data_IF_271227909956
#
_entry.id   IF_271227909956
#
_cell.length_a   1.000
_cell.length_b   1.000
_cell.length_c   1.000
_cell.angle_alpha   90.00
_cell.angle_beta   90.00
_cell.angle_gamma   90.00
#
_symmetry.space_group_name_H-M   'P 1'
#
loop_
_entity.id
_entity.type
_entity.pdbx_description
1 polymer ?
#
# COMPACT_ATOMS: atom_id res chain seq x y z
N UNK A 1 11.67 -23.52 -2.04
CA UNK A 1 12.43 -23.17 -2.68
C UNK A 1 11.98 -22.54 -3.83
N UNK A 2 11.36 -22.91 -4.82
CA UNK A 2 11.11 -21.87 -5.78
C UNK A 2 9.74 -20.05 -5.13
N UNK A 3 9.31 -20.53 -3.99
CA UNK A 3 8.46 -19.41 -3.32
C UNK A 3 9.37 -18.30 -2.53
N UNK A 4 9.96 -18.64 -1.83
CA UNK A 4 11.21 -18.25 -1.03
C UNK A 4 12.76 -17.34 -2.15
N UNK A 5 12.60 -18.29 -3.03
CA UNK A 5 13.88 -17.40 -4.18
C UNK A 5 13.05 -16.68 -4.86
N UNK A 6 11.55 -16.67 -5.01
CA UNK A 6 11.32 -15.22 -5.70
C UNK A 6 10.67 -14.10 -4.94
N UNK A 7 10.68 -14.99 -3.12
CA UNK A 7 10.41 -13.79 -2.11
C UNK A 7 11.51 -12.87 -2.22
N UNK A 8 12.84 -13.66 -2.06
CA UNK A 8 14.06 -12.78 -2.06
C UNK A 8 14.39 -12.03 -3.02
N UNK A 9 14.07 -12.28 -4.84
CA UNK A 9 14.29 -11.78 -6.03
C UNK A 9 13.36 -10.41 -6.19
N UNK A 10 12.40 -10.48 -5.58
CA UNK A 10 11.34 -9.78 -5.36
C UNK A 10 11.54 -8.61 -4.28
N UNK A 11 12.09 -8.84 -3.10
CA UNK A 11 12.87 -7.80 -2.09
C UNK A 11 14.02 -6.98 -2.38
N UNK A 12 15.09 -7.79 -3.07
CA UNK A 12 16.20 -7.49 -3.80
C UNK A 12 16.11 -6.26 -4.95
N UNK A 13 15.02 -6.41 -5.75
CA UNK A 13 14.67 -5.86 -7.05
C UNK A 13 14.03 -4.38 -6.36
N UNK A 14 12.99 -4.40 -5.68
CA UNK A 14 12.08 -3.38 -5.09
C UNK A 14 12.96 -3.13 -3.89
N UNK A 15 13.94 -3.27 -3.61
CA UNK A 15 14.70 -2.77 -2.38
C UNK A 15 14.20 -2.95 -0.85
N UNK A 16 13.62 -4.03 -0.39
CA UNK A 16 13.04 -4.42 0.89
C UNK A 16 13.56 -5.23 1.39
N UNK A 17 13.59 -5.33 2.69
CA UNK A 17 14.24 -6.33 3.31
C UNK A 17 13.40 -7.64 3.04
N UNK A 18 11.81 -7.53 3.05
CA UNK A 18 11.25 -8.82 2.99
C UNK A 18 10.11 -8.47 2.27
N UNK A 19 10.03 -9.58 1.02
CA UNK A 19 8.46 -9.63 0.86
C UNK A 19 7.91 -11.26 0.77
N UNK A 20 6.60 -11.28 1.19
CA UNK A 20 5.50 -11.97 1.29
C UNK A 20 5.08 -12.34 0.41
N UNK A 21 4.74 -13.70 -0.32
CA UNK A 21 3.92 -14.29 -1.53
C UNK A 21 2.11 -14.43 -1.23
N UNK A 22 1.03 -13.91 -2.38
CA UNK A 22 -0.06 -14.32 -1.94
C UNK A 22 -0.55 -14.64 -2.75
N UNK A 23 -1.70 -15.55 -2.84
CA UNK A 23 -2.20 -15.77 -4.29
C UNK A 23 -3.18 -14.73 -5.09
N UNK A 24 -3.14 -13.50 -4.86
CA UNK A 24 -4.21 -12.60 -5.17
C UNK A 24 -3.54 -11.14 -4.39
N UNK A 25 -3.62 -10.05 -5.15
CA UNK A 25 -3.53 -8.21 -4.34
C UNK A 25 -5.06 -8.64 -3.26
N UNK A 26 -6.01 -8.82 -3.87
CA UNK A 26 -6.86 -8.61 -2.88
C UNK A 26 -6.45 -9.82 -1.81
N UNK A 27 -6.25 -10.84 -1.96
CA UNK A 27 -6.08 -11.31 -0.55
C UNK A 27 -5.03 -10.94 -0.13
N UNK A 28 -4.12 -10.44 -0.52
CA UNK A 28 -2.66 -9.50 0.18
C UNK A 28 -3.43 -8.44 1.37
N UNK A 29 -3.65 -7.24 0.21
CA UNK A 29 -5.17 -6.52 1.07
C UNK A 29 -5.67 -6.61 2.31
N UNK A 30 -6.17 -7.83 2.23
CA UNK A 30 -7.11 -8.63 3.38
C UNK A 30 -6.42 -8.56 4.44
N UNK A 31 -5.21 -9.53 4.20
CA UNK A 31 -4.44 -9.90 5.04
C UNK A 31 -3.64 -8.80 6.04
N UNK A 32 -3.38 -7.89 5.24
CA UNK A 32 -2.25 -7.28 5.31
C UNK A 32 -3.06 -5.85 6.71
N UNK A 33 -4.38 -5.66 5.99
CA UNK A 33 -5.27 -4.66 6.66
C UNK A 33 -5.39 -5.04 8.21
N UNK A 34 -5.92 -6.69 8.09
CA UNK A 34 -6.95 -7.34 9.10
C UNK A 34 -5.64 -7.96 10.06
N UNK A 35 -4.37 -8.13 10.07
CA UNK A 35 -3.56 -8.70 10.67
C UNK A 35 -2.97 -7.27 11.61
N UNK A 36 -2.74 -6.35 10.60
CA UNK A 36 -1.96 -4.74 11.38
C UNK A 36 -3.26 -4.03 12.16
N UNK A 37 -4.16 -3.56 11.74
CA UNK A 37 -5.41 -2.87 12.45
C UNK A 37 -6.58 -3.36 13.49
N UNK A 38 -6.29 -2.29 14.35
CA UNK A 38 -7.50 -2.52 15.49
C UNK A 38 -8.14 -1.75 16.25
N UNK A 39 -8.76 -2.26 16.81
CA UNK A 39 -9.85 -1.23 17.11
C UNK A 39 -9.73 0.34 17.33
N UNK A 40 -8.61 0.48 18.02
CA UNK A 40 -8.05 2.01 18.28
C UNK A 40 -7.33 2.67 17.51
N UNK A 41 -7.18 1.66 16.00
CA UNK A 41 -6.55 2.29 15.28
C UNK A 41 -7.45 3.29 14.22
N UNK A 42 -6.56 3.74 13.01
CA UNK A 42 -7.63 4.52 11.93
C UNK A 42 -6.36 4.11 10.89
N UNK A 43 -7.65 3.59 9.74
CA UNK A 43 -7.15 4.07 8.45
C UNK A 43 -7.79 5.02 7.91
N UNK A 44 -7.00 5.72 6.85
CA UNK A 44 -6.92 6.83 6.20
C UNK A 44 -6.75 6.47 4.99
N UNK A 45 -7.76 6.32 3.45
CA UNK A 45 -7.59 5.86 2.10
C UNK A 45 -8.18 6.83 1.65
N UNK A 46 -7.80 6.95 0.33
CA UNK A 46 -8.05 7.60 -0.40
C UNK A 46 -9.73 6.75 -1.28
N UNK A 47 -10.94 8.08 -1.64
CA UNK A 47 -12.16 7.72 -1.90
C UNK A 47 -11.89 6.82 -3.05
N UNK A 48 -11.75 7.28 -4.08
CA UNK A 48 -11.44 6.11 -5.35
C UNK A 48 -10.11 4.39 -5.30
N UNK A 49 -9.77 4.54 -3.75
CA UNK A 49 -8.94 3.19 -3.61
C UNK A 49 -9.56 2.20 -4.21
N UNK A 50 -8.96 1.00 -4.51
CA UNK A 50 -9.81 -0.20 -4.67
C UNK A 50 -10.33 -0.71 -4.07
N UNK A 51 -11.72 -1.53 -4.67
CA UNK A 51 -12.81 -1.99 -3.52
C UNK A 51 -12.06 -2.65 -2.79
N UNK A 52 -11.40 -3.85 -3.26
CA UNK A 52 -10.63 -4.39 -1.96
C UNK A 52 -9.82 -3.90 -1.05
N UNK A 53 -9.37 -3.05 -1.09
CA UNK A 53 -8.92 -1.96 0.17
C UNK A 53 -10.06 -1.37 1.08
N UNK A 54 -10.83 -0.66 0.21
CA UNK A 54 -12.03 -0.17 1.20
C UNK A 54 -12.69 -1.34 1.52
N UNK A 55 -13.10 -2.48 0.95
CA UNK A 55 -13.93 -3.65 2.14
C UNK A 55 -13.03 -4.00 3.43
N UNK A 56 -11.51 -4.47 2.57
CA UNK A 56 -10.69 -4.82 4.07
C UNK A 56 -10.69 -3.56 5.43
N UNK A 57 -10.40 -2.42 4.50
CA UNK A 57 -10.89 -1.26 5.65
C UNK A 57 -12.25 -1.30 6.40
N UNK A 58 -13.04 -1.35 5.81
CA UNK A 58 -13.90 -1.56 6.32
C UNK A 58 -14.57 -2.55 7.17
N UNK A 59 -13.97 -3.64 6.67
CA UNK A 59 -14.36 -4.81 7.82
C UNK A 59 -13.03 -5.05 9.52
N UNK A 60 -11.98 -4.07 9.18
CA UNK A 60 -11.33 -4.02 10.14
C UNK A 60 -12.21 -3.17 11.41
N UNK A 61 -11.69 -3.85 12.27
CA UNK A 61 -12.16 -2.99 13.60
C UNK A 61 -11.30 -1.71 13.99
N UNK A 62 -10.45 -0.84 13.27
CA UNK A 62 -9.96 0.58 12.78
C UNK A 62 -11.05 1.20 12.47
N UNK A 63 -10.86 2.98 12.83
CA UNK A 63 -11.71 3.76 12.12
C UNK A 63 -11.08 4.30 10.88
N UNK A 64 -12.22 3.87 10.16
CA UNK A 64 -12.43 4.44 8.42
C UNK A 64 -12.53 5.61 8.02
N UNK A 65 -11.55 6.60 7.81
CA UNK A 65 -11.96 7.79 6.95
C UNK A 65 -11.50 7.40 5.24
N UNK A 66 -12.40 8.47 4.92
CA UNK A 66 -12.00 8.61 3.53
C UNK A 66 -11.63 9.74 3.39
N UNK A 67 -9.77 10.53 2.58
CA UNK A 67 -9.73 11.52 2.16
C UNK A 67 -10.46 11.89 0.82
N UNK A 68 -10.73 13.44 -0.06
CA UNK A 68 -11.03 13.46 -1.00
C UNK A 68 -9.86 12.96 -2.17
N UNK A 69 -10.43 12.23 -3.06
CA UNK A 69 -9.09 11.74 -3.97
C UNK A 69 -8.32 12.55 -4.25
N UNK A 70 -6.89 12.40 -4.29
CA UNK A 70 -5.34 13.01 -4.34
C UNK A 70 -5.31 14.12 -3.62
N UNK A 71 -6.66 14.51 -2.70
CA UNK A 71 -6.49 15.85 -1.51
C UNK A 71 -5.78 15.27 -0.80
N UNK A 72 -4.05 15.84 -0.89
CA UNK A 72 -3.21 16.38 0.24
C UNK A 72 -3.79 16.90 1.45
N UNK A 73 -4.51 18.23 1.41
CA UNK A 73 -4.46 18.84 2.64
C UNK A 73 -5.62 18.04 3.09
N UNK A 74 -6.85 17.56 2.64
CA UNK A 74 -8.29 17.00 3.30
C UNK A 74 -7.02 15.44 3.91
N UNK A 75 -6.05 14.83 3.76
CA UNK A 75 -5.63 13.88 4.25
C UNK A 75 -4.70 14.37 5.43
N UNK A 76 -3.76 15.68 5.21
CA UNK A 76 -3.57 16.26 6.46
C UNK A 76 -4.41 16.98 7.14
N UNK A 77 -5.45 17.20 7.19
CA UNK A 77 -6.52 17.39 8.33
C UNK A 77 -7.16 16.22 9.05
N UNK A 78 -7.24 15.32 8.67
CA UNK A 78 -7.73 13.67 9.13
C UNK A 78 -6.52 13.03 10.02
N UNK A 79 -5.43 13.14 9.41
CA UNK A 79 -4.26 12.39 10.29
C UNK A 79 -4.00 13.27 11.52
N UNK A 80 -4.14 14.96 11.62
CA UNK A 80 -4.15 15.65 12.42
C UNK A 80 -5.40 15.41 13.73
N UNK A 81 -6.69 14.76 13.49
CA UNK A 81 -7.16 14.65 14.37
C UNK A 81 -7.18 13.63 15.73
N UNK A 82 -7.20 13.99 16.58
CA UNK A 82 -6.43 12.69 17.55
C UNK A 82 -6.72 11.01 17.44
N UNK A 83 -6.02 10.49 17.53
CA UNK A 83 -6.13 8.84 17.46
C UNK A 83 -5.41 8.66 18.56
N UNK A 84 -5.89 7.71 19.26
CA UNK A 84 -5.03 6.73 20.06
C UNK A 84 -4.43 5.52 20.16
N UNK A 85 -4.22 5.09 18.79
CA UNK A 85 -3.42 3.84 18.17
C UNK A 85 -2.75 4.21 16.91
N UNK A 86 -2.70 3.45 16.13
CA UNK A 86 -1.52 3.56 15.11
C UNK A 86 -2.37 4.39 14.02
N UNK A 87 -1.84 4.88 13.10
CA UNK A 87 -2.77 5.14 11.79
C UNK A 87 -1.96 4.88 10.20
N UNK A 88 -2.69 3.85 9.88
CA UNK A 88 -2.22 3.72 8.44
C UNK A 88 -3.26 4.95 7.14
N UNK A 89 -2.03 5.30 6.44
CA UNK A 89 -2.73 5.75 5.18
C UNK A 89 -2.87 4.63 4.12
N UNK A 90 -3.78 4.45 3.54
CA UNK A 90 -4.11 3.68 2.13
C UNK A 90 -4.06 4.24 0.67
N UNK A 91 -3.48 4.05 -0.13
CA UNK A 91 -3.44 5.12 -1.62
C UNK A 91 -3.22 3.84 -2.37
N UNK A 92 -3.45 4.05 -3.81
CA UNK A 92 -2.90 3.24 -4.87
C UNK A 92 -1.73 4.20 -5.38
N UNK A 93 -0.85 3.41 -5.94
CA UNK A 93 0.18 4.10 -6.97
C UNK A 93 -0.69 4.83 -8.45
N UNK A 94 -1.35 4.01 -9.10
CA UNK A 94 -2.18 4.13 -10.27
C UNK A 94 -4.13 3.82 -9.94
N UNK A 95 -4.59 5.04 -9.86
CA UNK A 95 -6.07 4.79 -9.80
C UNK A 95 -6.40 3.52 -11.17
N UNK A 96 -7.39 2.75 -11.46
CA UNK A 96 -7.58 1.71 -12.09
C UNK A 96 -8.47 1.91 -13.14
N UNK A 97 -9.39 3.25 -12.77
CA UNK A 97 -10.38 3.59 -13.75
C UNK A 97 -10.17 5.00 -14.35
N UNK A 98 -9.20 5.59 -13.47
CA UNK A 98 -9.00 6.77 -14.18
C UNK A 98 -7.69 7.15 -14.82
N UNK A 99 -6.83 6.39 -14.43
CA UNK A 99 -5.58 5.86 -14.65
C UNK A 99 -4.38 6.96 -14.54
N UNK A 100 -5.09 8.24 -13.37
CA UNK A 100 -4.03 9.21 -13.01
C UNK A 100 -3.37 8.67 -11.87
N UNK A 101 -2.58 9.15 -11.00
CA UNK A 101 -1.36 8.93 -9.93
C UNK A 101 -2.07 9.66 -9.13
N UNK A 102 -1.23 8.86 -7.61
CA UNK A 102 -1.33 9.52 -6.42
C UNK A 102 -0.36 10.26 -6.05
N UNK A 103 -0.36 11.54 -5.52
CA UNK A 103 0.69 12.43 -5.15
C UNK A 103 2.31 11.86 -3.98
N UNK A 104 1.91 10.63 -4.30
CA UNK A 104 2.72 9.92 -3.10
C UNK A 104 4.22 10.39 -2.78
N UNK A 105 4.85 11.14 -3.17
CA UNK A 105 5.64 12.03 -2.44
C UNK A 105 5.30 13.21 -1.38
N UNK A 106 4.35 13.66 -1.86
CA UNK A 106 3.60 14.14 -0.46
C UNK A 106 2.77 13.31 -0.02
N UNK A 107 2.07 12.13 -0.05
CA UNK A 107 1.05 11.63 0.80
C UNK A 107 2.29 11.21 1.70
N UNK A 108 3.57 10.38 1.48
CA UNK A 108 4.14 9.99 2.16
C UNK A 108 5.14 10.73 3.26
N UNK A 109 5.77 12.11 2.65
CA UNK A 109 5.87 12.95 3.52
C UNK A 109 4.58 13.65 4.99
N UNK A 110 3.49 13.66 4.53
CA UNK A 110 2.29 13.86 5.34
C UNK A 110 2.03 12.65 6.33
N UNK A 111 2.36 11.64 5.64
CA UNK A 111 1.86 10.13 6.73
C UNK A 111 3.07 9.93 7.85
N UNK A 112 4.65 10.33 7.37
CA UNK A 112 5.73 10.44 8.52
C UNK A 112 5.47 11.84 9.04
N UNK A 113 5.19 13.33 8.69
CA UNK A 113 4.91 14.28 9.90
C UNK A 113 4.04 13.58 10.62
N UNK A 114 2.71 12.68 10.50
CA UNK A 114 2.32 12.07 11.51
C UNK A 114 2.62 11.12 12.37
N UNK A 115 3.17 10.57 12.00
CA UNK A 115 4.36 9.11 12.62
C UNK A 115 2.91 7.94 11.80
N UNK A 116 1.98 8.59 11.04
CA UNK A 116 1.20 7.21 9.93
C UNK A 116 2.21 5.96 9.51
N UNK A 117 1.69 5.02 9.16
CA UNK A 117 2.44 4.12 8.21
C UNK A 117 1.72 4.30 7.15
N UNK A 118 2.38 4.83 5.98
CA UNK A 118 1.64 4.23 4.47
C UNK A 118 1.82 2.93 3.85
N UNK A 119 0.52 2.40 3.02
CA UNK A 119 0.09 1.01 2.48
C UNK A 119 0.25 1.58 1.25
N UNK A 120 0.66 1.35 -0.08
CA UNK A 120 0.49 1.67 -1.42
C UNK A 120 0.00 0.19 -2.20
N UNK A 121 -1.02 0.38 -2.65
CA UNK A 121 -0.95 -1.00 -4.10
C UNK A 121 -0.66 -0.14 -5.45
N UNK A 122 0.32 -0.70 -5.93
CA UNK A 122 1.08 -0.30 -7.01
C UNK A 122 0.75 -1.47 -7.56
N UNK A 123 -0.41 -1.95 -8.08
CA UNK A 123 -0.82 -3.31 -9.00
C UNK A 123 -0.47 -2.74 -10.63
N UNK A 124 -0.85 -1.55 -10.83
CA UNK A 124 -0.98 -0.68 -12.05
C UNK A 124 0.07 -0.35 -12.37
N UNK A 125 1.16 0.15 -11.48
CA UNK A 125 2.03 0.67 -11.32
C UNK A 125 3.60 -0.61 -11.70
N UNK A 126 3.66 -1.18 -11.22
CA UNK A 126 4.31 -2.95 -11.42
C UNK A 126 4.70 -3.17 -12.61
N UNK A 127 5.67 -3.55 -13.12
CA UNK A 127 5.99 -3.90 -14.43
C UNK A 127 5.50 -2.87 -15.67
N UNK A 128 5.48 -1.59 -15.14
CA UNK A 128 5.00 -1.12 -15.98
C UNK A 128 5.50 0.29 -16.10
N UNK A 129 6.04 1.08 -15.33
CA UNK A 129 6.60 2.07 -14.75
C UNK A 129 7.91 2.43 -14.08
N UNK A 130 8.75 3.38 -13.78
CA UNK A 130 9.82 3.39 -13.14
C UNK A 130 10.97 2.32 -13.65
N UNK A 131 12.25 3.07 -13.21
CA UNK A 131 13.29 1.97 -13.85
C UNK A 131 12.95 0.58 -14.08
N UNK A 132 13.31 -0.28 -14.83
CA UNK A 132 13.09 -1.87 -14.88
C UNK A 132 11.96 -2.47 -14.81
N UNK A 133 10.68 -1.41 -14.33
CA UNK A 133 9.20 -1.53 -14.62
C UNK A 133 9.09 -1.62 -12.50
N UNK A 134 10.01 -1.02 -12.18
CA UNK A 134 9.76 -1.15 -10.46
C UNK A 134 8.44 -0.29 -9.76
N UNK A 135 7.60 0.09 -10.30
CA UNK A 135 6.49 0.51 -10.34
C UNK A 135 6.82 2.22 -9.75
N UNK A 136 5.29 2.67 -9.45
CA UNK A 136 5.52 3.78 -9.08
C UNK A 136 5.87 4.36 -8.14
N UNK A 137 5.88 3.84 -7.10
CA UNK A 137 7.18 4.31 -5.79
C UNK A 137 8.22 4.31 -6.27
N UNK A 138 9.41 3.61 -6.84
CA UNK A 138 10.24 3.70 -7.44
C UNK A 138 10.23 4.97 -8.34
N UNK A 139 9.47 5.30 -9.02
CA UNK A 139 9.39 6.14 -10.13
C UNK A 139 9.13 7.66 -9.24
N UNK A 140 8.75 7.71 -7.88
CA UNK A 140 8.21 9.08 -7.36
C UNK A 140 9.11 8.92 -6.51
N UNK A 141 10.39 7.55 -6.46
CA UNK A 141 11.54 8.09 -4.95
C UNK A 141 10.89 7.94 -3.60
N UNK A 142 9.69 6.91 -3.59
CA UNK A 142 8.43 6.78 -2.40
C UNK A 142 8.89 5.18 -2.02
N UNK A 143 9.77 5.21 -0.86
CA UNK A 143 9.30 3.96 0.01
C UNK A 143 8.17 3.60 1.40
N UNK A 144 7.30 3.21 1.05
CA UNK A 144 6.11 3.16 1.90
C UNK A 144 6.53 1.88 3.07
N UNK A 145 5.83 2.25 4.09
CA UNK A 145 5.93 0.87 5.11
C UNK A 145 5.60 -0.51 4.74
N UNK A 146 4.42 -0.13 3.76
CA UNK A 146 3.44 -1.52 2.97
C UNK A 146 3.81 -1.32 1.71
N UNK A 147 4.07 -2.09 0.36
CA UNK A 147 4.09 -1.84 -0.54
C UNK A 147 3.43 -3.55 -1.25
N UNK A 148 2.03 -3.15 -1.45
CA UNK A 148 1.47 -4.52 -2.62
C UNK A 148 1.63 -4.18 -3.85
N UNK A 149 2.00 -5.58 -4.22
CA UNK A 149 2.14 -5.72 -5.94
C UNK A 149 1.41 -6.73 -6.23
N UNK A 150 1.09 -6.94 -7.26
CA UNK A 150 0.51 -8.10 -8.26
C UNK A 150 0.69 -8.66 -9.18
N UNK A 151 1.00 -9.92 -9.54
CA UNK A 151 1.84 -10.15 -11.16
C UNK A 151 0.40 -10.69 -11.93
N UNK A 152 -0.84 -10.48 -11.72
CA UNK A 152 -2.14 -10.77 -12.47
C UNK A 152 -2.05 -9.73 -13.57
N UNK A 153 -1.58 -8.64 -13.40
CA UNK A 153 -1.62 -7.15 -14.75
C UNK A 153 -0.57 -7.35 -15.64
N UNK A 154 0.69 -6.70 -15.49
CA UNK A 154 1.69 -5.93 -15.90
C UNK A 154 3.01 -7.52 -15.66
N UNK A 155 3.13 -8.07 -15.13
CA UNK A 155 3.82 -9.75 -14.93
C UNK A 155 3.03 -10.87 -16.19
N UNK A 156 1.32 -10.32 -16.29
CA UNK A 156 0.72 -11.70 -16.96
C UNK A 156 0.79 -12.87 -16.46
N UNK A 157 0.97 -12.94 -14.77
CA UNK A 157 0.90 -14.48 -14.60
C UNK A 157 -0.43 -14.09 -13.11
N UNK A 158 0.03 -14.82 -12.19
CA UNK A 158 -0.84 -14.88 -11.21
C UNK A 158 -0.29 -14.70 -9.42
N UNK A 159 -0.56 -13.88 -8.49
CA UNK A 159 -0.08 -13.88 -7.43
C UNK A 159 0.13 -12.21 -7.18
N UNK A 160 0.32 -12.34 -5.67
CA UNK A 160 0.71 -11.01 -5.47
C UNK A 160 1.77 -11.20 -4.48
N UNK A 161 2.20 -10.16 -3.95
CA UNK A 161 3.66 -10.11 -2.64
C UNK A 161 3.00 -8.55 -2.13
N UNK A 162 2.99 -8.53 -0.67
CA UNK A 162 3.73 -7.46 0.29
C UNK A 162 5.08 -7.53 0.71
N UNK A 163 5.52 -6.39 0.30
CA UNK A 163 6.82 -6.14 0.88
C UNK A 163 6.87 -5.08 2.07
N UNK A 164 7.65 -5.29 2.69
CA UNK A 164 7.71 -4.72 3.90
C UNK A 164 9.44 -4.74 4.60
N UNK A 165 9.02 -4.40 6.03
CA UNK A 165 10.52 -4.74 6.99
C UNK A 165 10.73 -6.06 7.43
N UNK A 166 11.67 -6.43 8.30
CA UNK A 166 11.55 -7.80 8.41
C UNK A 166 10.79 -7.88 10.27
N UNK A 167 10.99 -7.05 10.75
CA UNK A 167 10.06 -7.06 11.63
C UNK A 167 8.43 -7.19 11.76
N UNK A 168 8.02 -6.67 10.06
CA UNK A 168 6.61 -6.46 10.08
C UNK A 168 6.68 -8.22 9.10
N UNK A 169 7.22 -8.46 8.29
CA UNK A 169 7.17 -9.99 8.05
C UNK A 169 6.89 -11.18 8.96
N UNK A 170 7.54 -11.02 10.26
CA UNK A 170 7.76 -11.89 11.78
C UNK A 170 5.99 -11.85 11.81
#
# INVERSE_FOLDING_TARGET
MAHQALEEELAQWLGYPRALLFISGFAANQAVITALMKKNDRIVADRLSHASLLEAANQSPAQLRRFIHNDTQHLSRLLQSPCVGQQLVVTEGVYSMDGDSAPLAEIQHIARRHHAWLLVDDAHGIGVTGDEGRGTCWQRGVKPELLVVTFGKGFGVSGAAVLCSESVAD
#
